data_IF_491010323262
#
_entry.id   IF_491010323262
#
_cell.length_a   1.000
_cell.length_b   1.000
_cell.length_c   1.000
_cell.angle_alpha   90.00
_cell.angle_beta   90.00
_cell.angle_gamma   90.00
#
_symmetry.space_group_name_H-M   'P 1'
#
loop_
_entity.id
_entity.type
_entity.pdbx_description
1 polymer ?
#
# COMPACT_ATOMS: atom_id res chain seq x y z
N UNK A 1 -5.57 18.07 27.86
CA UNK A 1 -6.47 17.42 26.88
C UNK A 1 -5.99 17.84 25.43
N UNK A 2 -4.89 17.12 25.04
CA UNK A 2 -4.40 16.98 23.70
C UNK A 2 -4.79 16.16 22.79
N UNK A 3 -5.96 16.50 22.02
CA UNK A 3 -6.55 15.65 20.77
C UNK A 3 -5.11 15.08 20.13
N UNK A 4 -5.57 14.05 19.74
CA UNK A 4 -4.66 13.15 19.04
C UNK A 4 -4.91 14.21 17.40
N UNK A 5 -4.01 14.51 16.67
CA UNK A 5 -4.59 15.46 15.37
C UNK A 5 -4.87 13.84 14.79
N UNK A 6 -6.19 14.15 14.01
CA UNK A 6 -6.89 13.13 13.38
C UNK A 6 -6.18 12.97 12.09
N UNK A 7 -5.83 11.51 11.93
CA UNK A 7 -5.05 11.06 10.69
C UNK A 7 -6.03 11.74 9.32
N UNK A 8 -5.41 11.77 8.39
CA UNK A 8 -5.81 12.19 6.87
C UNK A 8 -5.34 10.31 5.91
N UNK A 9 -6.56 10.11 6.16
CA UNK A 9 -6.62 9.18 4.89
C UNK A 9 -6.81 9.53 3.47
N UNK A 10 -6.36 9.44 1.93
CA UNK A 10 -7.39 9.20 0.52
C UNK A 10 -7.37 7.68 0.38
N UNK A 11 -8.31 8.10 0.05
CA UNK A 11 -9.19 6.65 -1.02
C UNK A 11 -9.32 6.79 -2.44
N UNK A 12 -8.95 5.78 -3.47
CA UNK A 12 -7.85 6.07 -4.75
C UNK A 12 -9.39 5.35 -5.78
N UNK A 13 -9.78 5.20 -6.26
CA UNK A 13 -10.31 4.09 -7.35
C UNK A 13 -11.46 3.82 -6.69
N UNK A 14 -12.16 2.56 -7.07
CA UNK A 14 -13.08 1.76 -6.90
C UNK A 14 -12.42 0.26 -5.92
N UNK A 15 -12.34 1.30 -4.45
CA UNK A 15 -11.89 0.03 -3.46
C UNK A 15 -13.33 -0.38 -3.09
N UNK A 16 -12.89 -1.82 -2.16
CA UNK A 16 -13.85 -2.69 -1.42
C UNK A 16 -14.96 -1.64 -0.60
N UNK A 17 -15.92 -2.20 0.01
CA UNK A 17 -16.20 -1.69 1.44
C UNK A 17 -15.83 -1.49 2.45
N UNK A 18 -14.63 -0.30 2.96
CA UNK A 18 -14.35 0.13 3.83
C UNK A 18 -14.80 0.32 5.20
N UNK A 19 -16.45 0.35 5.48
CA UNK A 19 -16.57 0.62 6.74
C UNK A 19 -16.93 -0.03 7.65
N UNK A 20 -16.59 -1.15 7.55
CA UNK A 20 -16.26 -1.61 8.67
C UNK A 20 -14.97 -1.91 9.15
N UNK A 21 -14.29 -1.98 8.05
CA UNK A 21 -12.31 -1.61 8.46
C UNK A 21 -12.07 -0.30 9.25
N UNK A 22 -12.68 0.50 8.54
CA UNK A 22 -12.42 2.02 8.92
C UNK A 22 -13.10 2.55 10.34
N UNK A 23 -14.09 1.82 10.87
CA UNK A 23 -14.72 1.91 11.70
C UNK A 23 -14.35 2.25 13.36
N UNK A 24 -14.81 3.03 13.70
CA UNK A 24 -14.24 4.06 15.38
C UNK A 24 -12.33 3.92 15.06
N UNK A 25 -11.76 4.16 13.71
CA UNK A 25 -10.55 4.95 14.00
C UNK A 25 -10.52 6.29 13.56
N UNK A 26 -9.82 7.19 14.79
CA UNK A 26 -9.90 8.50 14.25
C UNK A 26 -8.96 9.33 12.95
N UNK A 27 -9.65 8.51 12.04
CA UNK A 27 -9.44 9.23 10.56
C UNK A 27 -10.55 9.91 10.20
N UNK A 28 -9.88 10.67 9.29
CA UNK A 28 -10.63 11.24 8.35
C UNK A 28 -10.08 11.45 6.98
N UNK A 29 -11.19 10.99 5.87
CA UNK A 29 -11.22 10.11 4.85
C UNK A 29 -11.82 10.94 3.34
N UNK A 30 -10.79 11.74 2.76
CA UNK A 30 -11.19 11.78 1.50
C UNK A 30 -11.03 10.84 0.11
N UNK A 31 -11.97 10.86 -0.78
CA UNK A 31 -12.21 9.84 -1.99
C UNK A 31 -11.80 11.04 -3.25
N UNK A 32 -10.94 10.39 -4.12
CA UNK A 32 -10.30 10.66 -5.89
C UNK A 32 -10.88 9.76 -6.47
N UNK A 33 -11.79 9.99 -7.24
CA UNK A 33 -12.24 9.19 -8.41
C UNK A 33 -11.51 9.20 -9.84
N UNK A 34 -10.25 9.81 -9.72
CA UNK A 34 -9.56 9.59 -10.63
C UNK A 34 -8.26 9.84 -10.27
N UNK A 35 -6.75 9.49 -10.89
CA UNK A 35 -5.66 9.37 -10.44
C UNK A 35 -5.07 10.80 -10.42
N UNK A 36 -5.28 12.07 -11.35
CA UNK A 36 -5.18 13.59 -11.32
C UNK A 36 -5.86 13.92 -10.05
N UNK A 37 -7.06 13.68 -10.22
CA UNK A 37 -7.96 13.68 -8.89
C UNK A 37 -6.90 14.02 -7.46
N UNK A 38 -6.46 12.22 -7.14
CA UNK A 38 -5.48 12.11 -6.24
C UNK A 38 -4.36 12.89 -6.37
N UNK A 39 -3.28 12.48 -7.40
CA UNK A 39 -2.09 13.62 -6.83
C UNK A 39 -2.66 14.89 -6.53
N UNK A 40 -4.09 15.55 -6.87
CA UNK A 40 -4.09 16.84 -6.71
C UNK A 40 -4.47 16.96 -5.14
N UNK A 41 -5.05 16.19 -4.81
CA UNK A 41 -5.69 16.04 -3.47
C UNK A 41 -3.56 15.58 -2.62
N UNK A 42 -3.16 14.47 -2.86
CA UNK A 42 -1.87 14.17 -2.33
C UNK A 42 -1.08 15.58 -1.88
N UNK A 43 -0.49 16.21 -3.04
CA UNK A 43 0.11 17.47 -3.16
C UNK A 43 -0.33 18.56 -2.37
N UNK A 44 -2.21 18.87 -2.19
CA UNK A 44 -2.65 19.95 -1.30
C UNK A 44 -2.73 19.76 0.11
N UNK A 45 -2.93 18.15 0.54
CA UNK A 45 -3.62 17.75 1.60
C UNK A 45 -2.77 17.08 2.59
N UNK A 46 -1.43 16.53 1.74
CA UNK A 46 -0.89 15.24 2.11
C UNK A 46 -1.27 14.66 3.01
N UNK A 47 -2.29 13.85 2.62
CA UNK A 47 -2.46 12.39 3.66
C UNK A 47 -1.69 11.83 4.14
N UNK A 48 -2.15 11.04 5.54
CA UNK A 48 -1.55 10.48 6.31
C UNK A 48 -0.85 8.90 5.72
N UNK A 49 -1.80 8.54 4.89
CA UNK A 49 -2.06 6.97 4.18
C UNK A 49 -3.16 7.38 3.25
N UNK A 50 -2.31 6.46 1.55
CA UNK A 50 -3.26 6.46 0.36
C UNK A 50 -3.72 4.80 0.47
N UNK A 51 -5.07 4.78 0.23
CA UNK A 51 -5.47 3.34 -0.16
C UNK A 51 -5.94 3.32 -1.74
N UNK A 52 -5.34 2.60 -2.86
CA UNK A 52 -5.86 2.76 -4.07
C UNK A 52 -6.13 1.15 -4.82
N UNK A 53 -6.70 0.90 -5.67
CA UNK A 53 -7.22 -0.16 -6.29
C UNK A 53 -6.54 -0.89 -6.97
N UNK A 54 -4.95 -0.15 -7.42
CA UNK A 54 -4.64 0.09 -8.94
C UNK A 54 -2.81 0.01 -8.36
N UNK A 55 -2.58 -0.87 -9.20
CA UNK A 55 -0.72 -1.03 -8.73
C UNK A 55 0.49 0.26 -9.42
N UNK A 56 -0.05 1.16 -10.34
CA UNK A 56 0.52 1.53 -11.10
C UNK A 56 0.73 3.19 -10.00
N UNK A 57 2.00 2.57 -9.55
CA UNK A 57 1.69 4.00 -7.97
C UNK A 57 2.99 5.76 -8.16
N UNK A 58 3.13 5.57 -9.70
CA UNK A 58 4.63 6.13 -9.55
C UNK A 58 4.12 7.89 -10.01
N UNK A 59 2.60 8.29 -10.25
CA UNK A 59 2.17 9.55 -9.91
C UNK A 59 1.96 9.43 -8.25
N UNK A 60 1.61 9.13 -7.49
CA UNK A 60 1.66 8.83 -6.28
C UNK A 60 2.26 9.29 -5.69
N UNK A 61 3.56 8.63 -6.13
CA UNK A 61 4.72 8.45 -4.94
C UNK A 61 5.64 9.95 -5.79
N UNK A 62 5.80 10.30 -6.84
CA UNK A 62 6.27 11.50 -7.17
C UNK A 62 4.93 12.42 -6.53
N UNK A 63 4.27 12.51 -6.29
CA UNK A 63 3.73 14.01 -5.35
C UNK A 63 4.01 14.04 -4.09
N UNK A 64 4.13 12.84 -3.66
CA UNK A 64 4.28 12.14 -2.10
C UNK A 64 5.26 11.04 -1.74
N UNK A 65 6.40 11.46 -1.76
CA UNK A 65 7.69 11.00 -1.83
C UNK A 65 7.55 9.83 -0.67
N UNK A 66 6.99 10.17 0.34
CA UNK A 66 7.32 8.99 1.91
C UNK A 66 6.04 8.93 2.15
N UNK A 67 4.74 9.05 1.71
CA UNK A 67 3.31 8.62 1.96
C UNK A 67 3.17 7.19 1.97
N UNK A 68 2.96 6.26 3.24
CA UNK A 68 2.11 5.41 2.83
C UNK A 68 1.24 4.65 2.13
N UNK A 69 1.39 4.12 0.87
CA UNK A 69 0.38 3.64 -0.22
C UNK A 69 0.01 1.90 -0.12
N UNK A 70 -1.25 1.77 0.56
CA UNK A 70 -1.89 0.65 0.62
C UNK A 70 -2.29 0.03 -0.23
N UNK A 71 -2.50 -1.09 -1.40
CA UNK A 71 -3.12 -1.19 -2.49
C UNK A 71 -3.64 -2.15 -2.24
N UNK A 72 -5.50 -2.28 -2.79
CA UNK A 72 -6.34 -3.65 -2.58
C UNK A 72 -6.23 -3.68 -4.04
N UNK A 73 -5.66 -4.31 -4.25
CA UNK A 73 -5.48 -4.81 -5.81
C UNK A 73 -6.59 -6.09 -6.37
N UNK A 74 -7.51 -6.31 -7.35
CA UNK A 74 -8.23 -7.69 -7.55
C UNK A 74 -7.31 -8.38 -8.00
N UNK A 75 -6.04 -8.29 -9.06
CA UNK A 75 -5.29 -8.91 -9.70
C UNK A 75 -4.02 -9.12 -8.85
N UNK A 76 -3.55 -10.47 -9.06
CA UNK A 76 -2.38 -11.25 -8.64
C UNK A 76 -1.08 -11.08 -9.58
N UNK A 77 -0.92 -10.46 -10.28
CA UNK A 77 -0.07 -10.34 -11.59
C UNK A 77 1.34 -10.31 -10.67
N UNK A 78 2.37 -11.16 -10.94
CA UNK A 78 3.68 -11.01 -9.65
C UNK A 78 4.61 -9.16 -10.54
N UNK A 79 4.27 -8.98 -11.50
CA UNK A 79 4.83 -7.53 -11.95
C UNK A 79 4.41 -6.48 -11.00
N UNK A 80 2.54 -6.50 -10.73
CA UNK A 80 2.18 -5.68 -10.07
C UNK A 80 2.37 -5.50 -8.56
N UNK A 81 2.31 -7.13 -8.00
CA UNK A 81 3.39 -7.37 -6.74
C UNK A 81 4.69 -6.41 -6.17
N UNK A 82 5.65 -6.92 -7.34
CA UNK A 82 6.69 -6.12 -7.64
C UNK A 82 7.03 -5.01 -7.43
N UNK A 83 6.00 -4.28 -8.59
CA UNK A 83 5.96 -2.73 -8.07
C UNK A 83 5.43 -2.42 -6.97
N UNK A 84 4.86 -3.09 -6.38
CA UNK A 84 4.28 -2.64 -4.82
C UNK A 84 5.06 -3.17 -3.96
N UNK A 85 5.97 -4.09 -4.16
CA UNK A 85 7.02 -4.04 -3.36
C UNK A 85 7.83 -2.84 -2.91
N UNK A 86 8.64 -2.10 -3.78
CA UNK A 86 9.20 -0.95 -3.37
C UNK A 86 8.52 0.19 -3.71
N UNK A 87 7.24 0.22 -3.94
CA UNK A 87 6.43 1.55 -3.89
C UNK A 87 5.12 1.74 -2.72
N UNK A 88 5.48 0.74 -2.30
CA UNK A 88 3.62 0.42 -1.50
C UNK A 88 4.39 -0.04 0.03
N UNK A 89 3.73 0.31 1.01
CA UNK A 89 3.63 -0.46 2.40
C UNK A 89 3.28 -1.68 2.34
N UNK A 90 1.54 -1.72 1.60
CA UNK A 90 1.41 -3.63 1.48
C UNK A 90 0.55 -3.56 0.18
N UNK A 91 0.07 -4.68 -0.34
CA UNK A 91 -0.56 -5.16 -1.54
C UNK A 91 -1.45 -6.20 -0.61
N UNK A 92 -2.26 -5.97 -1.16
CA UNK A 92 -4.03 -7.05 -0.58
C UNK A 92 -4.69 -7.40 -1.73
N UNK A 93 -4.87 -8.54 -1.67
CA UNK A 93 -5.74 -9.02 -2.95
C UNK A 93 -6.94 -10.02 -1.91
N UNK A 94 -8.36 -10.06 -3.11
CA UNK A 94 -9.45 -10.70 -2.13
C UNK A 94 -8.95 -12.13 -1.51
N UNK A 95 -9.91 -12.41 -0.24
CA UNK A 95 -10.60 -11.76 0.28
C UNK A 95 -10.45 -10.70 0.96
N UNK A 96 -10.85 -9.69 0.92
CA UNK A 96 -11.08 -7.79 1.50
C UNK A 96 -11.24 -8.34 2.82
N UNK A 97 -10.81 -9.14 3.48
CA UNK A 97 -11.38 -9.16 5.05
C UNK A 97 -11.37 -7.95 5.97
N UNK A 98 -12.36 -7.20 6.95
CA UNK A 98 -12.46 -5.98 7.56
C UNK A 98 -11.20 -5.80 8.21
N UNK A 99 -10.82 -6.87 8.93
CA UNK A 99 -9.89 -6.85 10.51
C UNK A 99 -8.55 -6.63 9.56
N UNK A 100 -8.54 -7.59 8.62
CA UNK A 100 -7.31 -7.71 7.88
C UNK A 100 -6.22 -6.26 7.02
N UNK A 101 -7.57 -5.29 6.56
CA UNK A 101 -7.67 -4.17 6.45
C UNK A 101 -7.20 -3.13 7.23
N UNK A 102 -7.92 -3.58 8.62
CA UNK A 102 -7.63 -2.51 9.49
C UNK A 102 -6.35 -2.62 10.17
N UNK A 103 -6.11 -3.67 10.18
CA UNK A 103 -4.58 -4.08 10.86
C UNK A 103 -3.05 -3.27 9.83
N UNK A 104 -3.61 -4.10 8.52
CA UNK A 104 -2.36 -2.90 7.46
C UNK A 104 -2.32 -1.91 7.70
N UNK A 105 -4.19 -0.62 7.63
CA UNK A 105 -4.04 0.82 7.78
C UNK A 105 -3.31 1.72 9.24
N UNK A 106 -4.27 0.59 10.29
CA UNK A 106 -3.14 0.95 11.32
C UNK A 106 -1.94 0.97 11.56
N UNK A 107 -1.41 -0.60 10.96
CA UNK A 107 0.69 -0.79 11.12
C UNK A 107 0.97 0.21 10.10
N UNK A 108 0.41 0.20 8.92
CA UNK A 108 0.74 1.92 7.64
C UNK A 108 0.93 3.43 8.84
N UNK A 109 -0.19 3.43 9.42
CA UNK A 109 -0.45 5.07 10.29
C UNK A 109 1.05 5.21 11.24
N UNK A 110 0.80 3.99 12.12
CA UNK A 110 2.16 3.83 12.99
C UNK A 110 3.31 4.10 12.65
N UNK A 111 3.21 3.01 11.53
CA UNK A 111 4.89 2.67 11.35
C UNK A 111 5.30 2.99 9.75
N UNK A 112 6.41 4.12 9.87
CA UNK A 112 7.02 5.20 8.77
C UNK A 112 7.99 4.10 8.74
N UNK A 113 8.37 2.78 7.41
CA UNK A 113 9.18 2.43 6.81
C UNK A 113 9.07 3.28 5.46
N UNK A 114 10.49 4.04 4.85
CA UNK A 114 10.31 4.59 3.68
C UNK A 114 10.13 3.81 3.07
N UNK A 115 9.94 4.57 1.67
CA UNK A 115 9.58 3.67 0.48
C UNK A 115 11.08 3.33 -0.36
N UNK A 116 10.90 1.96 -1.29
CA UNK A 116 12.55 1.45 -1.71
C UNK A 116 13.13 0.97 -0.14
N UNK A 117 12.54 0.54 1.09
CA UNK A 117 13.07 0.08 1.57
C UNK A 117 12.88 -1.83 1.55
N UNK A 118 12.09 -2.34 0.58
CA UNK A 118 12.48 -3.15 0.17
C UNK A 118 12.67 -2.63 -1.82
N UNK A 119 13.65 -3.48 -2.44
CA UNK A 119 14.02 -3.36 -3.44
C UNK A 119 14.15 -4.93 -4.56
N UNK A 120 13.57 -4.58 -5.43
CA UNK A 120 13.88 -5.57 -6.40
C UNK A 120 15.02 -5.84 -7.27
N UNK A 121 15.51 -6.56 -7.08
CA UNK A 121 17.16 -6.58 -7.89
C UNK A 121 17.06 -7.86 -9.07
N UNK A 122 16.23 -8.43 -8.64
CA UNK A 122 16.24 -10.03 -10.26
C UNK A 122 14.69 -10.26 -9.99
N UNK A 123 14.44 -10.40 -11.20
CA UNK A 123 13.19 -11.18 -11.53
C UNK A 123 13.07 -12.24 -11.95
N UNK A 124 13.70 -13.65 -11.37
CA UNK A 124 13.46 -14.80 -12.33
C UNK A 124 12.32 -15.95 -12.09
N UNK A 125 12.02 -16.61 -13.55
CA UNK A 125 11.23 -17.58 -12.67
C UNK A 125 11.64 -18.42 -11.76
N UNK A 126 11.22 -18.73 -10.77
CA UNK A 126 11.20 -19.74 -9.47
C UNK A 126 12.79 -18.17 -8.76
N UNK A 127 13.12 -17.43 -8.86
CA UNK A 127 13.68 -16.47 -7.78
C UNK A 127 13.70 -15.50 -8.33
N UNK A 128 13.87 -14.67 -6.82
CA UNK A 128 13.42 -13.17 -6.91
C UNK A 128 15.02 -12.88 -5.84
N UNK A 129 15.81 -11.72 -6.35
CA UNK A 129 16.61 -10.80 -5.84
C UNK A 129 16.76 -9.54 -4.84
N UNK A 130 16.08 -9.73 -3.76
CA UNK A 130 15.61 -8.38 -3.36
C UNK A 130 17.19 -7.51 -1.92
N UNK A 131 17.01 -6.58 -1.70
CA UNK A 131 17.69 -5.33 -1.45
C UNK A 131 16.74 -5.06 0.00
N UNK A 132 16.84 -5.25 1.09
CA UNK A 132 15.98 -4.74 2.06
C UNK A 132 17.01 -4.06 2.88
N UNK A 133 15.84 -3.14 3.61
CA UNK A 133 16.67 -2.34 5.01
C UNK A 133 16.48 -3.36 6.16
N UNK A 134 17.28 -2.99 6.87
CA UNK A 134 17.30 -4.52 7.86
C UNK A 134 16.26 -3.96 9.09
N UNK A 135 15.35 -3.96 8.85
CA UNK A 135 14.62 -3.69 10.42
C UNK A 135 13.54 -4.53 10.22
N UNK A 136 12.63 -4.94 11.64
CA UNK A 136 11.59 -6.04 11.99
C UNK A 136 9.96 -5.15 10.99
N UNK A 137 9.81 -4.18 10.44
CA UNK A 137 8.80 -3.10 10.11
C UNK A 137 8.90 -4.33 8.51
N UNK A 138 9.74 -4.07 7.99
CA UNK A 138 10.51 -4.30 6.32
C UNK A 138 10.38 -5.47 6.44
N UNK A 139 10.68 -6.36 7.50
CA UNK A 139 11.05 -7.93 7.53
C UNK A 139 9.22 -8.48 7.39
N UNK A 140 8.58 -7.72 8.01
CA UNK A 140 7.01 -7.89 8.36
C UNK A 140 6.42 -7.57 6.66
N UNK A 141 6.69 -6.71 6.37
CA UNK A 141 6.11 -6.36 4.48
C UNK A 141 6.54 -7.61 3.61
N UNK A 142 7.86 -7.27 3.88
CA UNK A 142 8.43 -8.63 2.63
C UNK A 142 7.17 -9.83 2.93
N UNK A 143 7.55 -10.61 4.23
CA UNK A 143 6.59 -12.03 4.19
C UNK A 143 5.11 -11.72 3.89
N UNK A 144 4.20 -10.56 3.94
CA UNK A 144 2.92 -10.21 3.19
C UNK A 144 3.33 -10.03 2.12
N UNK A 145 4.21 -9.41 1.12
CA UNK A 145 4.42 -9.18 -0.02
C UNK A 145 4.52 -10.91 -0.89
N UNK A 146 5.42 -11.54 0.05
CA UNK A 146 5.63 -13.34 -0.61
C UNK A 146 4.34 -14.03 -0.84
N UNK A 147 3.38 -14.01 0.06
CA UNK A 147 1.98 -14.32 0.57
C UNK A 147 1.37 -13.95 -0.60
N UNK A 148 1.51 -13.28 -1.18
CA UNK A 148 0.70 -12.72 -2.67
C UNK A 148 1.42 -13.08 -3.68
N UNK A 149 2.36 -13.66 -4.07
CA UNK A 149 3.43 -13.81 -5.12
C UNK A 149 2.30 -15.68 -5.41
N UNK A 150 2.07 -15.32 -6.86
CA UNK A 150 1.60 -16.62 -7.62
C UNK A 150 2.89 -17.11 -7.67
N UNK A 151 2.57 -18.55 -7.28
CA UNK A 151 3.92 -20.24 -7.13
C UNK A 151 4.15 -20.65 -8.58
N UNK A 152 3.14 -20.24 -9.43
CA UNK A 152 3.00 -20.30 -10.63
C UNK A 152 3.77 -19.26 -11.16
N UNK A 153 4.99 -18.78 -11.12
CA UNK A 153 5.80 -18.09 -12.60
C UNK A 153 5.82 -18.98 -13.68
N UNK A 154 4.70 -18.23 -14.56
CA UNK A 154 4.74 -19.21 -15.98
C UNK A 154 6.38 -19.43 -16.73
N UNK A 155 6.68 -20.75 -16.92
CA UNK A 155 8.00 -21.05 -17.07
C UNK A 155 8.14 -20.53 -18.99
N UNK A 156 8.07 -19.03 -19.32
CA UNK A 156 8.24 -18.08 -20.46
C UNK A 156 6.56 -18.17 -21.18
#
# INVERSE_FOLDING_TARGET
MTGTPTKTLLLVGNLPDLSAALDGLPCAFTVAGSVQSAVQQVESARPDLILCDYPDLDELRAAHPDAPIVVLAHDRANESVFVAMEKAFAYLTPPFEPGVIREVVVEALENSDPPGSIQVLSRQPNFIMLRLRCTFTTANRLVRFAMQLKTDLPEE
#
